data_IF_177350053168
#
_entry.id   IF_177350053168
#
_cell.length_a   1.000
_cell.length_b   1.000
_cell.length_c   1.000
_cell.angle_alpha   90.00
_cell.angle_beta   90.00
_cell.angle_gamma   90.00
#
_symmetry.space_group_name_H-M   'P 1'
#
loop_
_entity.id
_entity.type
_entity.pdbx_description
1 polymer ?
#
# COMPACT_ATOMS: atom_id res chain seq x y z
N UNK A 1 4.96 47.20 5.99
CA UNK A 1 4.31 48.58 5.26
C UNK A 1 2.57 48.22 5.75
N UNK A 2 1.95 47.43 5.37
CA UNK A 2 0.26 47.93 5.78
C UNK A 2 0.63 47.63 6.99
N UNK A 3 1.01 46.82 8.11
CA UNK A 3 0.61 47.27 9.23
C UNK A 3 0.79 48.64 9.87
N UNK A 4 2.00 49.18 9.46
CA UNK A 4 2.20 50.51 10.19
C UNK A 4 1.27 51.72 8.94
N UNK A 5 0.51 51.24 7.55
CA UNK A 5 0.10 52.01 6.93
C UNK A 5 -1.82 52.16 7.73
N UNK A 6 -2.16 51.08 8.25
CA UNK A 6 -3.51 50.36 9.10
C UNK A 6 -3.04 51.27 10.10
N UNK A 7 -2.10 51.21 11.27
CA UNK A 7 -1.68 51.74 12.56
C UNK A 7 -2.46 53.19 12.42
N UNK A 8 -1.68 54.06 11.16
CA UNK A 8 -2.03 55.34 10.91
C UNK A 8 -2.86 55.74 10.44
N UNK A 9 -4.11 54.95 9.76
CA UNK A 9 -5.15 55.21 9.22
C UNK A 9 -6.61 54.90 10.73
N UNK A 10 -6.13 54.31 11.62
CA UNK A 10 -6.65 53.84 13.29
C UNK A 10 -6.31 54.97 14.24
N UNK A 11 -5.72 55.68 14.50
CA UNK A 11 -4.66 56.44 14.51
C UNK A 11 -5.70 58.28 14.44
N UNK A 12 -5.79 58.13 12.85
CA UNK A 12 -6.00 59.17 12.45
C UNK A 12 -7.46 59.37 12.63
N UNK A 13 -8.48 58.22 13.05
CA UNK A 13 -9.94 58.20 13.43
C UNK A 13 -10.15 58.43 14.78
N UNK A 14 -9.22 58.04 15.98
CA UNK A 14 -9.21 58.83 17.12
C UNK A 14 -9.39 60.12 17.45
N UNK A 15 -8.83 60.54 15.87
CA UNK A 15 -8.79 62.15 16.39
C UNK A 15 -9.73 62.97 15.66
N UNK A 16 -10.14 62.16 14.59
CA UNK A 16 -11.32 63.07 14.10
C UNK A 16 -12.47 62.12 13.09
N UNK A 17 -13.94 61.94 13.68
CA UNK A 17 -14.72 61.37 13.34
C UNK A 17 -15.06 61.48 11.95
N UNK A 18 -14.77 62.47 10.96
CA UNK A 18 -15.48 63.07 10.07
C UNK A 18 -14.66 62.35 8.67
N UNK A 19 -13.36 61.47 9.45
CA UNK A 19 -12.59 61.25 7.87
C UNK A 19 -13.62 59.55 7.29
N UNK A 20 -14.67 59.75 7.05
CA UNK A 20 -15.47 58.60 6.50
C UNK A 20 -14.65 57.65 5.11
N UNK A 21 -14.29 58.87 4.42
CA UNK A 21 -13.54 58.83 2.72
C UNK A 21 -12.04 57.42 3.24
N UNK A 22 -11.88 58.10 4.73
CA UNK A 22 -10.12 57.55 4.77
C UNK A 22 -10.42 55.55 5.67
N UNK A 23 -11.99 55.66 6.09
CA UNK A 23 -12.21 54.53 6.61
C UNK A 23 -12.50 53.44 5.36
N UNK A 24 -12.80 54.45 4.13
CA UNK A 24 -13.71 53.16 3.41
C UNK A 24 -12.37 52.65 2.33
N UNK A 25 -11.42 54.09 2.30
CA UNK A 25 -10.21 53.70 1.52
C UNK A 25 -9.14 52.55 2.11
N UNK A 26 -9.03 52.46 3.56
CA UNK A 26 -8.42 51.41 4.10
C UNK A 26 -9.30 50.00 3.79
N UNK A 27 -10.41 50.05 4.54
CA UNK A 27 -11.64 48.78 4.37
C UNK A 27 -11.28 48.36 2.85
N UNK A 28 -11.14 48.96 1.24
CA UNK A 28 -10.92 48.49 0.25
C UNK A 28 -9.56 47.83 0.06
N UNK A 29 -8.57 48.41 0.81
CA UNK A 29 -7.14 47.87 0.89
C UNK A 29 -7.18 46.48 1.14
N UNK A 30 -7.86 46.90 2.82
CA UNK A 30 -7.95 45.38 3.49
C UNK A 30 -8.65 44.26 2.41
N UNK A 31 -9.76 44.36 2.19
CA UNK A 31 -10.17 43.60 1.19
C UNK A 31 -9.63 43.11 -0.12
N UNK A 32 -8.83 43.93 -0.12
CA UNK A 32 -8.17 43.37 -1.30
C UNK A 32 -6.41 42.06 -1.29
N UNK A 33 -6.28 42.69 -0.07
CA UNK A 33 -5.45 41.82 0.52
C UNK A 33 -5.77 40.25 1.36
N UNK A 34 -6.89 40.55 1.47
CA UNK A 34 -7.92 39.38 2.09
C UNK A 34 -8.11 38.66 0.53
N UNK A 35 -8.18 39.17 -0.73
CA UNK A 35 -8.13 38.59 -2.04
C UNK A 35 -6.69 38.18 -2.68
N UNK A 36 -5.90 39.00 -2.44
CA UNK A 36 -4.33 38.18 -2.31
C UNK A 36 -4.29 37.06 -1.42
N UNK A 37 -4.01 37.92 -0.36
CA UNK A 37 -3.97 35.83 0.77
C UNK A 37 -4.85 34.86 0.15
N UNK A 38 -5.89 34.94 0.28
CA UNK A 38 -6.66 33.62 -0.70
C UNK A 38 -5.73 33.34 -1.98
N UNK A 39 -5.65 33.83 -2.74
CA UNK A 39 -4.79 33.94 -4.02
C UNK A 39 -3.39 32.92 -3.82
N UNK A 40 -2.67 33.44 -3.02
CA UNK A 40 -1.21 32.99 -2.29
C UNK A 40 -1.71 31.91 -1.96
N UNK A 41 -2.86 31.49 -1.29
CA UNK A 41 -3.22 30.68 -0.15
C UNK A 41 -2.60 30.70 1.57
N UNK A 42 -2.81 31.29 1.64
CA UNK A 42 -2.77 31.35 3.33
C UNK A 42 -4.25 32.50 4.01
N UNK A 43 -4.99 31.22 3.95
CA UNK A 43 -6.20 31.38 4.36
C UNK A 43 -5.96 31.83 6.21
N UNK A 44 -5.22 31.36 6.44
CA UNK A 44 -5.01 32.11 7.80
C UNK A 44 -4.26 33.84 8.20
N UNK A 45 -4.12 34.00 7.29
CA UNK A 45 -3.29 35.51 7.22
C UNK A 45 -5.15 36.17 6.64
N UNK A 46 -5.43 35.39 6.08
CA UNK A 46 -6.99 36.43 5.14
C UNK A 46 -8.17 36.74 6.42
N UNK A 47 -8.15 35.21 7.02
CA UNK A 47 -8.84 35.01 8.35
C UNK A 47 -8.54 36.53 9.74
N UNK A 48 -7.52 36.24 9.44
CA UNK A 48 -6.52 37.43 10.50
C UNK A 48 -6.64 38.75 9.90
N UNK A 49 -6.74 39.41 8.93
CA UNK A 49 -6.82 40.48 8.00
C UNK A 49 -8.77 40.94 7.96
N UNK A 50 -9.47 39.74 7.90
CA UNK A 50 -11.22 40.17 7.79
C UNK A 50 -11.29 40.54 9.57
N UNK A 51 -10.94 40.09 10.38
CA UNK A 51 -10.76 40.59 11.81
C UNK A 51 -10.76 42.16 12.01
N UNK A 52 -10.32 42.34 10.94
CA UNK A 52 -9.92 44.29 11.26
C UNK A 52 -10.37 44.83 10.43
N UNK A 53 -11.73 44.69 9.43
CA UNK A 53 -12.99 45.25 8.82
C UNK A 53 -13.38 45.84 9.93
N UNK A 54 -13.81 47.04 9.54
CA UNK A 54 -14.88 48.02 10.17
C UNK A 54 -16.42 47.31 10.69
N UNK A 55 -17.05 46.36 9.46
CA UNK A 55 -18.02 46.06 9.67
C UNK A 55 -18.08 44.32 9.38
N UNK A 56 -18.93 43.54 9.90
CA UNK A 56 -18.72 42.32 9.50
C UNK A 56 -19.59 41.89 7.60
N UNK A 57 -18.46 41.42 6.79
CA UNK A 57 -18.55 41.09 5.36
C UNK A 57 -18.64 39.44 5.60
N UNK A 58 -20.36 38.85 5.18
CA UNK A 58 -20.57 37.53 5.82
C UNK A 58 -20.24 37.02 4.25
N UNK A 59 -20.73 37.33 2.84
CA UNK A 59 -19.71 36.88 1.86
C UNK A 59 -18.03 36.39 2.13
N UNK A 60 -17.34 37.40 2.82
CA UNK A 60 -15.61 37.12 2.78
C UNK A 60 -15.75 36.32 4.18
N UNK A 61 -16.60 36.25 4.92
CA UNK A 61 -16.72 35.14 6.11
C UNK A 61 -16.95 33.72 5.44
N UNK A 62 -17.74 33.61 4.27
CA UNK A 62 -18.30 32.09 3.94
C UNK A 62 -17.58 32.17 2.62
N UNK A 63 -16.30 33.06 2.39
CA UNK A 63 -15.36 32.53 1.15
C UNK A 63 -14.59 32.15 1.88
N UNK A 64 -13.82 32.72 2.81
CA UNK A 64 -12.59 32.16 3.14
C UNK A 64 -13.11 31.05 4.23
N UNK A 65 -14.06 30.57 4.74
CA UNK A 65 -14.48 29.41 5.28
C UNK A 65 -13.99 27.73 4.45
N UNK A 66 -15.00 28.46 2.84
CA UNK A 66 -14.87 27.86 2.06
C UNK A 66 -13.89 27.09 1.53
N UNK A 67 -13.01 28.26 1.79
CA UNK A 67 -11.30 28.14 1.31
C UNK A 67 -10.52 26.84 2.37
N UNK A 68 -10.92 27.42 3.95
CA UNK A 68 -10.34 26.59 4.82
C UNK A 68 -10.64 24.85 4.70
N UNK A 69 -12.24 24.84 4.35
CA UNK A 69 -12.50 23.22 4.26
C UNK A 69 -11.75 22.44 3.00
N UNK A 70 -11.85 23.55 1.61
CA UNK A 70 -11.29 22.87 0.89
C UNK A 70 -9.86 22.39 0.91
N UNK A 71 -9.26 23.17 2.06
CA UNK A 71 -7.89 22.95 2.23
C UNK A 71 -7.38 22.11 3.18
N UNK A 72 -8.73 21.89 4.11
CA UNK A 72 -8.64 20.60 5.14
C UNK A 72 -8.92 19.73 4.62
N UNK A 73 -9.66 19.33 3.64
CA UNK A 73 -9.69 18.35 2.73
C UNK A 73 -8.86 17.61 2.17
N UNK A 74 -8.14 18.89 1.40
CA UNK A 74 -7.20 18.64 0.39
C UNK A 74 -5.75 17.88 0.94
N UNK A 75 -5.45 18.47 2.46
CA UNK A 75 -5.07 18.17 3.58
C UNK A 75 -5.01 16.30 3.82
N UNK A 76 -6.19 16.42 4.28
CA UNK A 76 -6.98 14.70 4.43
C UNK A 76 -6.87 13.96 3.40
N UNK A 77 -7.05 14.16 2.32
CA UNK A 77 -6.86 13.40 1.15
C UNK A 77 -5.02 13.29 0.79
N UNK A 78 -4.26 14.52 0.91
CA UNK A 78 -2.97 13.91 0.62
C UNK A 78 -2.64 12.87 1.87
N UNK A 79 -2.72 13.35 3.03
CA UNK A 79 -2.54 12.40 4.09
C UNK A 79 -2.71 11.30 3.99
N UNK A 80 -4.14 10.74 3.41
CA UNK A 80 -4.93 9.81 3.27
C UNK A 80 -3.56 8.47 2.24
N UNK A 81 -3.55 9.67 1.15
CA UNK A 81 -2.23 8.94 0.06
C UNK A 81 -0.72 8.74 0.20
N UNK A 82 -0.46 9.53 1.28
CA UNK A 82 0.76 9.68 1.68
C UNK A 82 0.92 8.15 2.92
N UNK A 83 -0.14 7.61 3.51
CA UNK A 83 -0.04 6.83 4.21
C UNK A 83 -0.52 5.19 3.05
N UNK A 84 -1.22 5.66 2.07
CA UNK A 84 -1.23 4.73 1.08
C UNK A 84 -0.09 4.08 0.22
N UNK A 85 0.88 5.26 0.11
CA UNK A 85 1.93 4.74 -0.69
C UNK A 85 2.78 4.63 0.54
N UNK A 86 3.23 4.77 1.45
CA UNK A 86 4.27 4.46 2.62
C UNK A 86 4.75 3.04 2.80
N UNK A 87 6.02 2.60 2.10
CA UNK A 87 6.31 1.47 2.21
C UNK A 87 6.69 0.54 3.69
N UNK A 88 6.32 1.43 4.65
CA UNK A 88 6.93 0.98 6.08
C UNK A 88 5.21 0.53 6.69
N UNK A 89 4.50 1.10 5.95
CA UNK A 89 2.92 0.10 6.57
C UNK A 89 2.78 -0.54 6.08
N UNK A 90 2.64 -1.70 7.05
CA UNK A 90 2.25 -3.48 7.20
C UNK A 90 2.85 -4.06 6.85
N UNK A 91 4.72 -3.33 6.95
CA UNK A 91 5.90 -4.38 6.79
C UNK A 91 6.21 -5.51 7.53
N UNK A 92 5.40 -5.57 8.61
CA UNK A 92 5.09 -6.48 9.22
C UNK A 92 3.93 -7.47 9.26
N UNK A 93 3.28 -7.11 8.82
CA UNK A 93 2.10 -7.78 8.24
C UNK A 93 2.09 -8.73 6.96
N UNK A 94 3.26 -8.11 5.33
CA UNK A 94 3.69 -8.73 4.67
C UNK A 94 4.81 -9.81 5.33
N UNK A 95 5.89 -9.24 5.99
CA UNK A 95 6.81 -10.60 6.04
C UNK A 95 6.33 -11.59 6.40
N UNK A 96 4.67 -11.82 7.78
CA UNK A 96 4.42 -12.86 8.05
C UNK A 96 3.50 -13.74 7.51
N UNK A 97 2.86 -12.81 6.32
CA UNK A 97 2.53 -13.43 4.92
C UNK A 97 2.88 -13.77 4.25
N UNK A 98 4.46 -12.95 3.77
CA UNK A 98 5.14 -14.40 2.84
C UNK A 98 5.85 -15.43 3.67
N UNK A 99 5.92 -15.37 4.86
CA UNK A 99 6.73 -16.35 5.89
C UNK A 99 6.02 -17.61 5.94
N UNK A 100 4.35 -17.07 6.50
CA UNK A 100 3.02 -17.99 5.84
C UNK A 100 3.12 -18.67 4.94
N UNK A 101 3.16 -18.40 3.88
CA UNK A 101 2.81 -19.12 2.73
C UNK A 101 3.82 -19.30 1.85
N UNK A 102 5.26 -18.82 1.85
CA UNK A 102 6.17 -19.75 1.07
C UNK A 102 6.40 -20.98 2.13
N UNK A 103 6.37 -20.85 3.25
CA UNK A 103 6.22 -22.19 4.67
C UNK A 103 5.24 -23.61 4.03
N UNK A 104 4.26 -22.70 3.92
CA UNK A 104 3.07 -23.91 3.25
C UNK A 104 3.21 -24.33 1.99
N UNK A 105 3.67 -23.61 1.04
CA UNK A 105 4.76 -24.12 -0.39
C UNK A 105 5.63 -24.75 -0.29
N UNK A 106 6.30 -25.32 0.67
CA UNK A 106 7.60 -25.84 1.01
C UNK A 106 6.57 -26.60 1.70
N UNK A 107 6.13 -27.04 2.24
CA UNK A 107 5.83 -27.52 3.62
C UNK A 107 4.68 -29.18 2.61
N UNK A 108 3.59 -28.30 1.57
CA UNK A 108 2.79 -29.31 0.67
C UNK A 108 3.23 -30.48 0.41
N UNK A 109 4.11 -30.08 -0.42
CA UNK A 109 5.06 -30.68 -1.04
C UNK A 109 5.50 -31.75 -0.53
N UNK A 110 6.39 -31.31 0.10
CA UNK A 110 7.82 -32.03 1.22
C UNK A 110 6.44 -33.29 2.03
N UNK A 111 5.31 -32.64 2.63
CA UNK A 111 4.44 -33.73 3.18
C UNK A 111 4.10 -34.80 2.54
N UNK A 112 3.46 -34.65 1.13
CA UNK A 112 3.09 -35.73 0.05
C UNK A 112 3.71 -36.41 -0.26
N UNK A 113 5.45 -35.99 -0.52
CA UNK A 113 6.38 -37.24 -0.77
C UNK A 113 6.88 -38.15 0.73
N UNK A 114 6.67 -37.40 1.68
CA UNK A 114 7.11 -38.11 3.02
C UNK A 114 5.77 -38.69 3.31
N UNK A 115 4.58 -38.83 3.04
CA UNK A 115 3.62 -39.49 3.45
C UNK A 115 3.55 -40.85 2.33
N UNK A 116 4.40 -40.32 1.18
CA UNK A 116 4.73 -41.70 -0.34
C UNK A 116 3.54 -41.48 -1.19
N UNK A 117 3.27 -40.39 -1.11
CA UNK A 117 2.05 -40.21 -2.10
C UNK A 117 2.04 -39.90 -3.61
N UNK A 118 1.26 -41.12 -4.66
CA UNK A 118 2.17 -40.84 -5.82
C UNK A 118 1.72 -39.40 -6.98
N UNK A 119 2.54 -39.01 -8.08
CA UNK A 119 2.24 -38.29 -8.71
C UNK A 119 1.26 -38.40 -9.22
N UNK A 120 0.40 -37.09 -9.41
CA UNK A 120 -1.01 -37.55 -10.17
C UNK A 120 -1.90 -36.29 -9.96
N UNK A 121 -2.68 -35.41 -10.84
CA UNK A 121 -3.21 -34.71 -10.92
C UNK A 121 -4.16 -34.86 -9.42
N UNK A 122 -4.68 -35.93 -8.75
CA UNK A 122 -5.43 -35.51 -7.19
C UNK A 122 -4.62 -35.35 -6.01
N UNK A 123 -3.18 -35.55 -6.16
CA UNK A 123 -2.06 -34.82 -5.71
C UNK A 123 -2.37 -33.29 -5.35
N UNK A 124 -1.81 -33.02 -6.67
CA UNK A 124 -1.85 -31.66 -6.76
C UNK A 124 -2.85 -30.51 -6.74
N UNK A 125 -4.58 -30.89 -6.82
CA UNK A 125 -5.43 -31.02 -6.98
C UNK A 125 -5.53 -30.63 -5.00
N UNK A 126 -5.39 -31.47 -4.65
CA UNK A 126 -5.50 -31.86 -3.16
C UNK A 126 -4.40 -30.51 -2.39
N UNK A 127 -2.79 -30.41 -3.05
CA UNK A 127 -2.47 -29.58 -2.93
C UNK A 127 -2.52 -28.00 -2.86
N UNK A 128 -3.31 -27.80 -3.83
CA UNK A 128 -3.52 -26.61 -4.74
C UNK A 128 -4.92 -26.06 -3.24
N UNK A 129 -6.00 -26.98 -3.17
CA UNK A 129 -6.78 -26.77 -1.99
C UNK A 129 -6.35 -26.07 -0.73
N UNK A 130 -5.52 -27.50 -0.10
CA UNK A 130 -4.89 -27.18 0.94
C UNK A 130 -4.51 -25.77 1.36
N UNK A 131 -3.23 -24.92 0.27
CA UNK A 131 -2.85 -24.25 0.37
C UNK A 131 -3.73 -23.03 -0.07
N UNK A 132 -5.02 -23.09 -1.10
CA UNK A 132 -5.83 -21.89 -1.19
C UNK A 132 -6.63 -21.65 0.42
N UNK A 133 -6.75 -22.63 1.03
CA UNK A 133 -7.75 -23.10 1.95
C UNK A 133 -6.98 -22.17 3.34
N UNK A 134 -5.70 -22.81 3.86
CA UNK A 134 -4.39 -22.01 4.29
C UNK A 134 -4.68 -20.70 4.09
N UNK A 135 -4.01 -20.04 3.25
CA UNK A 135 -4.17 -18.78 2.43
C UNK A 135 -5.31 -17.94 3.12
N UNK A 136 -6.95 -18.31 2.67
CA UNK A 136 -7.78 -17.79 3.26
C UNK A 136 -7.72 -17.43 4.59
N UNK A 137 -7.51 -18.59 5.42
CA UNK A 137 -7.10 -18.34 6.68
C UNK A 137 -5.82 -17.19 7.48
N UNK A 138 -5.09 -17.62 6.69
CA UNK A 138 -3.86 -16.46 6.72
C UNK A 138 -4.39 -14.99 6.59
N UNK A 139 -5.13 -14.93 5.47
CA UNK A 139 -6.13 -13.32 5.10
C UNK A 139 -6.87 -13.16 6.16
N UNK A 140 -7.45 -13.83 6.54
CA UNK A 140 -8.77 -13.37 7.70
C UNK A 140 -7.90 -13.43 8.65
N UNK A 141 -7.00 -13.94 9.28
CA UNK A 141 -6.37 -13.28 10.20
C UNK A 141 -5.66 -12.44 10.50
N UNK A 142 -5.44 -11.71 8.84
CA UNK A 142 -4.60 -10.69 8.97
C UNK A 142 -5.16 -9.44 8.25
N UNK A 143 -6.88 -9.45 8.06
CA UNK A 143 -7.03 -9.07 6.80
C UNK A 143 -7.45 -7.53 6.99
N UNK A 144 -6.84 -6.68 8.71
CA UNK A 144 -6.94 -5.31 9.25
C UNK A 144 -5.55 -4.62 8.83
N UNK A 145 -4.70 -5.38 8.43
CA UNK A 145 -3.40 -5.03 8.41
C UNK A 145 -2.97 -5.02 6.46
N UNK A 146 -3.75 -6.14 5.81
CA UNK A 146 -3.32 -6.45 4.74
C UNK A 146 -4.67 -5.63 3.95
N UNK A 147 -5.83 -5.22 3.78
CA UNK A 147 -6.49 -4.08 3.65
C UNK A 147 -6.11 -2.40 3.44
N UNK A 148 -5.15 -2.10 4.55
CA UNK A 148 -4.81 -1.08 4.73
C UNK A 148 -3.66 -0.56 3.53
N UNK A 149 -3.19 -0.96 3.05
CA UNK A 149 -2.49 -0.55 1.75
C UNK A 149 -2.49 -1.07 0.66
N UNK A 150 -2.25 -0.42 0.07
CA UNK A 150 -2.61 -0.60 -2.03
C UNK A 150 -1.53 -1.89 -2.12
N UNK A 151 -0.32 -1.63 -1.72
CA UNK A 151 0.53 -3.06 -1.99
C UNK A 151 0.55 -3.98 -1.55
N UNK A 152 -0.37 -4.15 -0.23
CA UNK A 152 -1.01 -5.46 0.74
C UNK A 152 -2.18 -5.88 -0.39
N UNK A 153 -2.96 -5.16 -0.59
CA UNK A 153 -4.11 -5.89 -1.78
C UNK A 153 -3.54 -6.07 -2.96
N UNK A 154 -2.61 -5.64 -3.65
CA UNK A 154 -1.98 -6.11 -4.68
C UNK A 154 -1.29 -7.63 -4.68
N UNK A 155 -0.48 -7.68 -3.37
CA UNK A 155 0.24 -8.99 -3.03
C UNK A 155 -0.60 -10.26 -2.60
N UNK A 156 -2.33 -9.66 -1.67
CA UNK A 156 -2.74 -10.80 -1.75
C UNK A 156 -3.41 -11.60 -2.97
N UNK A 157 -3.85 -10.20 -3.57
CA UNK A 157 -4.84 -10.82 -5.34
C UNK A 157 -3.66 -11.73 -5.81
N UNK A 158 -2.07 -11.43 -5.79
CA UNK A 158 -1.49 -12.03 -6.81
C UNK A 158 -1.02 -13.52 -5.99
N UNK A 159 -1.45 -13.36 -4.50
CA UNK A 159 -1.20 -14.86 -3.93
C UNK A 159 -2.11 -15.70 -4.03
N UNK A 160 -3.79 -15.14 -4.03
CA UNK A 160 -4.92 -15.65 -4.24
C UNK A 160 -4.91 -16.17 -6.01
N UNK A 161 -4.48 -15.49 -7.20
CA UNK A 161 -4.29 -15.97 -8.39
C UNK A 161 -3.62 -16.86 -8.80
N UNK A 162 -2.41 -17.02 -8.14
CA UNK A 162 -1.39 -18.20 -8.04
C UNK A 162 -2.06 -19.55 -8.10
N UNK A 163 -2.80 -19.93 -6.86
CA UNK A 163 -2.97 -21.24 -6.40
C UNK A 163 -4.57 -21.28 -7.36
N UNK A 164 -4.74 -20.49 -7.95
CA UNK A 164 -6.02 -20.04 -8.40
C UNK A 164 -5.68 -20.75 -9.92
N UNK A 165 -5.24 -19.94 -10.58
CA UNK A 165 -4.30 -20.11 -12.00
C UNK A 165 -3.77 -21.91 -12.08
N UNK A 166 -2.86 -22.18 -10.86
CA UNK A 166 -2.60 -23.27 -10.81
C UNK A 166 -3.49 -24.11 -11.00
N UNK A 167 -4.83 -24.66 -10.25
CA UNK A 167 -5.67 -25.11 -9.94
C UNK A 167 -6.57 -25.52 -11.69
N UNK A 168 -6.74 -24.58 -12.09
CA UNK A 168 -7.43 -24.36 -13.44
C UNK A 168 -6.56 -24.66 -14.43
N UNK A 169 -4.89 -24.40 -14.15
CA UNK A 169 -3.86 -25.27 -15.37
C UNK A 169 -4.06 -26.85 -15.18
N UNK A 170 -4.03 -27.05 -13.75
CA UNK A 170 -4.27 -28.64 -13.38
C UNK A 170 -5.51 -29.47 -14.09
N UNK A 171 -6.57 -28.53 -13.85
CA UNK A 171 -7.77 -29.47 -14.16
C UNK A 171 -7.72 -29.22 -15.63
N UNK A 172 -7.63 -28.41 -16.35
CA UNK A 172 -7.38 -28.36 -18.07
C UNK A 172 -6.42 -29.23 -18.20
N UNK A 173 -5.61 -28.98 -17.94
CA UNK A 173 -4.56 -30.70 -18.49
C UNK A 173 -4.46 -31.55 -18.11
N UNK A 174 -5.70 -31.92 -16.96
CA UNK A 174 -5.84 -33.22 -17.06
C UNK A 174 -6.85 -34.09 -17.81
N UNK A 175 -7.93 -32.49 -18.06
CA UNK A 175 -9.05 -32.97 -19.19
C UNK A 175 -8.67 -32.85 -20.27
N UNK A 176 -7.47 -32.55 -20.73
CA UNK A 176 -6.95 -32.86 -22.09
C UNK A 176 -6.35 -34.00 -22.55
N UNK A 177 -6.06 -34.28 -20.86
CA UNK A 177 -4.84 -36.06 -20.94
C UNK A 177 -3.49 -35.69 -20.85
N UNK A 178 -2.61 -34.30 -20.42
CA UNK A 178 -1.47 -34.15 -20.11
C UNK A 178 -1.03 -35.06 -19.21
N UNK A 179 0.45 -35.20 -19.27
CA UNK A 179 1.11 -35.47 -17.65
C UNK A 179 1.12 -34.73 -16.76
N UNK A 180 1.23 -35.30 -15.57
CA UNK A 180 1.29 -33.79 -14.46
C UNK A 180 2.64 -33.14 -14.36
N UNK A 181 3.95 -34.16 -15.64
CA UNK A 181 4.82 -32.79 -15.33
C UNK A 181 5.00 -31.77 -16.59
N UNK A 182 4.06 -32.10 -17.57
CA UNK A 182 3.64 -31.07 -18.75
C UNK A 182 3.12 -29.86 -17.53
N UNK A 183 1.99 -30.15 -17.21
CA UNK A 183 1.16 -29.01 -16.49
C UNK A 183 1.93 -28.73 -15.54
N UNK A 184 2.74 -29.33 -14.52
CA UNK A 184 3.94 -28.80 -13.69
C UNK A 184 4.83 -27.81 -14.62
N UNK A 185 5.41 -28.47 -15.46
CA UNK A 185 6.49 -27.46 -16.18
C UNK A 185 5.84 -26.07 -16.48
N UNK A 186 4.49 -26.11 -17.04
CA UNK A 186 3.81 -24.90 -17.67
C UNK A 186 3.12 -24.49 -16.13
N UNK A 187 3.29 -24.39 -14.70
CA UNK A 187 2.80 -23.88 -13.72
C UNK A 187 3.99 -23.19 -13.10
N UNK A 188 5.25 -23.99 -13.59
CA UNK A 188 6.55 -23.20 -13.05
C UNK A 188 6.17 -21.68 -13.95
N UNK A 189 6.16 -21.93 -15.30
CA UNK A 189 6.40 -20.73 -16.34
C UNK A 189 4.91 -19.49 -15.72
N UNK A 190 3.97 -20.11 -15.71
CA UNK A 190 3.23 -19.66 -14.86
C UNK A 190 3.19 -18.55 -13.42
N UNK A 191 3.97 -19.35 -12.49
CA UNK A 191 4.36 -18.24 -11.21
C UNK A 191 5.35 -17.62 -12.12
N UNK A 192 6.38 -18.01 -12.97
CA UNK A 192 7.34 -16.82 -13.46
C UNK A 192 6.63 -15.84 -14.18
N UNK A 193 5.86 -15.73 -14.72
CA UNK A 193 4.68 -14.78 -15.38
C UNK A 193 4.57 -13.49 -14.07
N UNK A 194 3.85 -14.71 -13.17
CA UNK A 194 3.02 -13.85 -11.65
C UNK A 194 4.27 -13.17 -11.17
N UNK A 195 5.42 -13.77 -11.14
CA UNK A 195 6.41 -12.98 -10.33
C UNK A 195 6.89 -11.31 -11.29
N UNK A 196 7.13 -11.62 -12.57
CA UNK A 196 7.23 -10.45 -13.50
C UNK A 196 5.96 -9.38 -13.00
N UNK A 197 4.89 -10.02 -12.74
CA UNK A 197 4.19 -8.55 -12.60
C UNK A 197 3.85 -8.80 -11.43
N UNK A 198 3.88 -9.26 -10.38
CA UNK A 198 4.81 -8.68 -8.82
C UNK A 198 6.20 -8.04 -9.00
N UNK A 199 6.86 -8.18 -9.12
CA UNK A 199 8.14 -7.18 -9.58
C UNK A 199 7.52 -6.17 -10.38
N UNK A 200 6.99 -5.99 -11.53
CA UNK A 200 6.36 -4.29 -11.87
C UNK A 200 5.50 -3.72 -10.30
N UNK A 201 4.35 -4.31 -10.33
CA UNK A 201 3.38 -4.19 -9.46
C UNK A 201 3.74 -3.34 -7.83
N UNK A 202 4.71 -4.31 -7.16
CA UNK A 202 4.95 -4.14 -5.90
C UNK A 202 6.41 -3.61 -5.84
N UNK A 203 7.47 -4.47 -6.35
CA UNK A 203 8.96 -3.81 -5.83
C UNK A 203 9.51 -4.71 -6.96
N UNK A 204 10.42 -3.58 -7.78
CA UNK A 204 11.45 -3.74 -8.81
C UNK A 204 12.51 -4.62 -7.96
N UNK A 205 12.91 -5.08 -6.77
CA UNK A 205 13.81 -5.29 -5.88
C UNK A 205 13.63 -6.69 -5.59
N UNK A 206 11.95 -7.65 -6.48
CA UNK A 206 11.89 -8.86 -6.66
C UNK A 206 12.40 -9.33 -7.72
N UNK A 207 13.30 -9.01 -8.39
CA UNK A 207 13.93 -9.54 -10.11
C UNK A 207 14.73 -10.69 -9.90
N UNK A 208 15.22 -10.67 -8.50
CA UNK A 208 16.23 -12.17 -8.00
C UNK A 208 15.26 -13.53 -8.04
N UNK A 209 13.97 -13.20 -7.40
CA UNK A 209 12.93 -14.12 -7.53
C UNK A 209 12.43 -14.43 -8.83
N UNK A 210 12.34 -13.57 -10.15
CA UNK A 210 12.06 -13.94 -11.11
C UNK A 210 13.05 -14.97 -12.01
N UNK A 211 14.42 -14.23 -11.61
CA UNK A 211 15.32 -15.33 -12.50
C UNK A 211 15.59 -16.07 -11.55
N UNK A 212 15.11 -16.48 -10.34
CA UNK A 212 14.81 -17.81 -10.21
C UNK A 212 13.98 -18.74 -10.48
N UNK A 213 12.73 -18.31 -10.89
CA UNK A 213 11.83 -19.17 -11.57
C UNK A 213 12.01 -19.34 -13.06
N UNK A 214 13.23 -18.41 -13.59
CA UNK A 214 13.36 -18.76 -15.29
C UNK A 214 14.36 -19.33 -15.28
N UNK A 215 15.18 -19.61 -14.14
CA UNK A 215 15.83 -20.87 -14.50
C UNK A 215 15.16 -21.97 -13.94
N UNK A 216 14.68 -22.03 -13.19
CA UNK A 216 13.75 -23.82 -12.73
C UNK A 216 12.77 -24.15 -13.76
N UNK A 217 12.12 -22.79 -14.60
CA UNK A 217 11.51 -23.25 -15.39
C UNK A 217 12.60 -24.47 -16.76
N UNK A 218 13.33 -23.65 -17.02
CA UNK A 218 14.39 -23.71 -18.20
C UNK A 218 15.00 -25.15 -17.83
N UNK A 219 15.61 -25.34 -15.99
CA UNK A 219 15.76 -26.84 -15.79
C UNK A 219 14.74 -27.88 -15.99
N UNK A 220 13.49 -27.68 -15.81
CA UNK A 220 12.17 -28.30 -16.10
C UNK A 220 12.28 -28.52 -17.50
N UNK A 221 12.32 -27.89 -18.07
CA UNK A 221 12.63 -28.15 -19.64
C UNK A 221 13.20 -28.69 -20.62
N UNK A 222 14.70 -28.59 -20.26
CA UNK A 222 15.97 -29.42 -20.34
C UNK A 222 15.92 -30.69 -19.09
N UNK A 223 15.80 -31.17 -18.24
CA UNK A 223 15.27 -32.27 -17.45
C UNK A 223 13.91 -32.76 -17.72
N UNK A 224 13.68 -33.53 -18.95
CA UNK A 224 12.40 -34.04 -18.68
C UNK A 224 12.50 -35.25 -18.06
N UNK A 225 11.22 -35.34 -17.10
CA UNK A 225 11.30 -36.95 -15.91
C UNK A 225 11.44 -36.37 -14.50
N UNK A 226 10.09 -36.02 -13.44
CA UNK A 226 9.66 -36.07 -12.42
C UNK A 226 10.79 -35.18 -11.07
N UNK A 227 11.78 -34.46 -11.99
CA UNK A 227 12.12 -33.20 -11.38
C UNK A 227 11.31 -32.20 -11.35
N UNK A 228 10.40 -31.97 -11.54
CA UNK A 228 10.10 -30.18 -12.19
C UNK A 228 9.74 -30.04 -10.56
N UNK A 229 8.59 -30.94 -9.53
CA UNK A 229 8.57 -30.56 -8.64
C UNK A 229 9.73 -30.42 -7.42
N UNK A 230 10.81 -30.70 -7.72
CA UNK A 230 12.17 -30.15 -7.01
C UNK A 230 12.81 -28.81 -7.48
N UNK A 231 12.46 -28.45 -9.20
CA UNK A 231 12.66 -27.16 -9.03
C UNK A 231 11.66 -26.24 -9.09
N UNK A 232 10.25 -26.25 -8.59
CA UNK A 232 9.63 -25.70 -8.36
C UNK A 232 9.21 -25.01 -7.16
N UNK A 233 9.76 -26.23 -6.07
CA UNK A 233 9.72 -25.84 -4.38
C UNK A 233 11.33 -24.83 -4.42
N UNK A 234 12.08 -25.17 -5.07
CA UNK A 234 13.62 -24.79 -5.13
C UNK A 234 13.23 -23.11 -5.47
N UNK A 235 12.76 -22.98 -6.06
CA UNK A 235 12.04 -21.34 -6.89
C UNK A 235 11.46 -20.83 -6.07
N UNK A 236 10.16 -21.46 -5.55
CA UNK A 236 9.56 -21.02 -4.20
C UNK A 236 10.56 -21.01 -3.58
N UNK A 237 11.34 -21.53 -2.34
CA UNK A 237 11.91 -21.32 -1.42
C UNK A 237 13.35 -19.99 -1.88
N UNK A 238 13.43 -20.02 -2.96
CA UNK A 238 14.53 -18.78 -3.50
C UNK A 238 13.53 -17.37 -3.19
N UNK A 239 12.43 -17.29 -4.18
CA UNK A 239 11.51 -16.23 -3.92
C UNK A 239 10.91 -15.60 -2.58
N UNK A 240 10.69 -16.90 -1.16
CA UNK A 240 10.57 -16.19 -0.28
C UNK A 240 11.82 -15.96 0.36
N UNK A 241 12.83 -16.69 0.62
CA UNK A 241 13.84 -15.83 1.13
C UNK A 241 14.57 -14.57 -0.14
N UNK A 242 13.93 -14.17 -1.14
CA UNK A 242 14.22 -12.72 -1.79
C UNK A 242 13.43 -11.93 -0.97
N UNK A 243 12.10 -12.28 -0.38
CA UNK A 243 10.60 -11.61 -0.09
C UNK A 243 11.23 -11.67 1.69
N UNK A 244 11.55 -12.40 2.02
CA UNK A 244 11.68 -11.93 3.33
C UNK A 244 12.90 -10.65 3.75
N UNK A 245 14.23 -10.89 2.63
CA UNK A 245 15.45 -10.32 2.70
C UNK A 245 14.89 -8.44 2.37
N UNK A 246 13.87 -8.50 0.97
CA UNK A 246 13.49 -7.15 1.37
C UNK A 246 12.20 -6.16 2.54
N UNK A 247 11.60 -7.12 3.12
CA UNK A 247 10.68 -7.06 3.69
C UNK A 247 11.27 -7.13 5.87
N UNK A 248 11.82 -8.26 5.54
CA UNK A 248 12.58 -8.12 6.68
C UNK A 248 13.94 -7.32 7.81
N UNK A 249 14.66 -5.99 6.91
CA UNK A 249 15.34 -5.74 7.94
C UNK A 249 14.25 -5.09 9.02
N UNK A 250 13.46 -4.24 8.84
CA UNK A 250 13.05 -3.60 9.63
C UNK A 250 12.06 -4.25 10.59
N UNK A 251 12.16 -5.49 10.72
CA UNK A 251 11.84 -6.66 11.51
C UNK A 251 12.96 -7.14 13.23
N UNK A 252 14.07 -6.69 12.36
CA UNK A 252 15.57 -7.21 12.95
C UNK A 252 15.82 -5.89 13.43
N UNK A 253 15.87 -4.75 12.85
CA UNK A 253 16.11 -3.13 13.53
C UNK A 253 15.08 -2.51 14.69
N UNK A 254 14.39 -3.46 15.09
CA UNK A 254 13.39 -2.95 16.00
C UNK A 254 13.76 -3.62 16.88
N UNK A 255 14.53 -3.57 18.09
CA UNK A 255 14.57 -3.75 19.63
C UNK A 255 13.23 -4.28 19.57
N UNK A 256 12.98 -5.69 20.49
CA UNK A 256 11.99 -5.82 21.14
C UNK A 256 11.52 -4.96 22.33
N UNK A 257 11.05 -4.00 22.09
CA UNK A 257 11.07 -2.97 23.04
C UNK A 257 9.61 -3.44 23.82
N UNK A 258 9.56 -4.90 24.69
CA UNK A 258 8.95 -5.56 25.65
C UNK A 258 8.19 -3.94 26.34
N UNK A 259 6.96 -4.12 25.96
CA UNK A 259 6.14 -3.31 26.44
C UNK A 259 6.12 -2.59 27.33
N UNK A 260 5.89 -0.96 26.76
CA UNK A 260 5.45 0.08 27.81
C UNK A 260 3.97 -0.33 27.88
N UNK A 261 3.91 -1.02 29.22
CA UNK A 261 3.06 -1.05 29.57
C UNK A 261 2.04 0.37 29.43
N UNK A 262 0.25 0.85 29.32
CA UNK A 262 -0.55 1.43 28.83
C UNK A 262 -0.27 2.18 30.17
N UNK A 263 0.34 3.61 29.87
CA UNK A 263 0.14 4.59 31.25
C UNK A 263 -1.16 4.45 31.81
N UNK A 264 -1.18 4.28 32.98
CA UNK A 264 -2.24 4.77 33.92
C UNK A 264 -3.46 4.30 33.04
N UNK A 265 -4.53 3.66 33.37
CA UNK A 265 -5.54 3.57 33.46
C UNK A 265 -5.92 3.66 35.32
N UNK A 266 -6.65 5.14 35.44
CA UNK A 266 -6.80 5.70 36.55
C UNK A 266 -7.66 5.23 37.96
#
# INVERSE_FOLDING_TARGET
LYGAARFGFSEARTIDAGLEEAAERSARATRALIAYELGSGDDRAASLLLAHLPAPEPELEARIARVEEERVAARARLEAFEREVDPRTGIQARAILVLALFSSWLAAPAVTVAAGMTAGFAREIGISVVISVFTVAVFLALRRSLVASRMNRTLLFLLFLAPSMAAVLNLGGWLWGFSSDITGTLEIFLNLTLAVVAMGLVDWRLFPAVLGFAVAYLLAMWHQGGHTLLFLNGADAFAGLVALAIWSPELLRRPLSRGSSPPGSP
#
